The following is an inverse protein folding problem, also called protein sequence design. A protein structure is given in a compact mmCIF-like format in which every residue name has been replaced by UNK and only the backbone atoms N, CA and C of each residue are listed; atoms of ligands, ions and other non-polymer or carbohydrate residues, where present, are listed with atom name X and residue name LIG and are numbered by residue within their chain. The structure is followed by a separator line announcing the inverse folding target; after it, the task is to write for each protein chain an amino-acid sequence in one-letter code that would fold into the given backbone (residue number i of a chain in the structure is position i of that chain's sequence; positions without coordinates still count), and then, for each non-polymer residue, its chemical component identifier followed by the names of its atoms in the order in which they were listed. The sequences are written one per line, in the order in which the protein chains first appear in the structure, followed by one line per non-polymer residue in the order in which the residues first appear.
data_IF_069785605516
#
_entry.id   IF_069785605516
#
_cell.length_a   1.000
_cell.length_b   1.000
_cell.length_c   1.000
_cell.angle_alpha   90.00
_cell.angle_beta   90.00
_cell.angle_gamma   90.00
#
_symmetry.space_group_name_H-M   'P 1'
#
loop_
_entity.id
_entity.type
_entity.pdbx_description
1 polymer ?
#
# COMPACT_ATOMS: atom_id res chain seq x y z
N UNK A 1 -23.36 -1.68 17.54
CA UNK A 1 -22.34 -2.19 16.84
C UNK A 1 -22.55 -3.59 16.64
N UNK A 2 -22.27 -4.50 15.56
CA UNK A 2 -23.06 -5.99 15.61
C UNK A 2 -21.80 -6.81 15.20
N UNK A 3 -21.35 -7.67 16.02
CA UNK A 3 -20.03 -8.36 15.49
C UNK A 3 -20.40 -9.63 15.21
N UNK A 4 -19.96 -9.96 13.77
CA UNK A 4 -20.20 -11.25 13.21
C UNK A 4 -19.09 -12.66 13.14
N UNK A 5 -19.15 -13.74 13.70
CA UNK A 5 -18.59 -15.05 14.45
C UNK A 5 -17.96 -15.71 12.52
N UNK A 6 -17.00 -16.28 13.07
CA UNK A 6 -16.43 -17.03 11.37
C UNK A 6 -16.82 -16.73 10.17
N UNK A 7 -16.17 -14.77 10.49
CA UNK A 7 -16.24 -14.05 8.62
C UNK A 7 -15.20 -14.89 7.87
N UNK A 8 -15.51 -14.87 6.75
CA UNK A 8 -15.39 -14.93 5.33
C UNK A 8 -14.51 -13.76 4.67
N UNK A 9 -13.30 -13.63 5.37
CA UNK A 9 -12.55 -12.50 4.41
C UNK A 9 -11.94 -12.93 2.69
N UNK A 10 -12.20 -13.91 1.98
CA UNK A 10 -12.22 -14.59 0.94
C UNK A 10 -12.18 -13.14 -0.37
N UNK A 11 -12.82 -12.82 -0.16
CA UNK A 11 -13.50 -11.37 -1.20
C UNK A 11 -13.26 -10.12 -0.64
N UNK A 12 -12.31 -10.22 0.79
CA UNK A 12 -12.15 -8.83 1.53
C UNK A 12 -10.43 -8.89 1.29
N UNK A 13 -9.35 -9.62 0.71
CA UNK A 13 -8.44 -9.24 -0.07
C UNK A 13 -8.25 -9.45 -1.46
N UNK A 14 -7.41 -8.60 -1.78
CA UNK A 14 -7.22 -8.42 -3.36
C UNK A 14 -6.46 -9.71 -4.36
N UNK A 15 -5.67 -10.42 -3.60
CA UNK A 15 -5.32 -11.56 -3.47
C UNK A 15 -5.82 -12.79 -3.55
N UNK A 16 -6.82 -12.53 -3.29
CA UNK A 16 -8.05 -13.69 -3.16
C UNK A 16 -7.52 -15.21 -2.58
N UNK A 17 -7.04 -14.72 -1.18
CA UNK A 17 -6.29 -15.89 -0.67
C UNK A 17 -7.59 -16.28 -0.18
N UNK A 18 -8.02 -17.51 0.24
CA UNK A 18 -9.45 -17.97 1.27
C UNK A 18 -8.77 -17.71 2.65
N UNK A 19 -9.64 -16.99 3.60
CA UNK A 19 -9.29 -16.56 4.76
C UNK A 19 -10.31 -16.56 5.40
N UNK A 20 -10.84 -16.69 6.90
CA UNK A 20 -11.80 -16.47 8.24
C UNK A 20 -10.96 -16.08 9.37
N UNK A 21 -11.93 -14.88 9.55
CA UNK A 21 -11.08 -14.46 10.94
C UNK A 21 -12.61 -14.97 11.90
N UNK A 22 -12.03 -14.93 13.53
CA UNK A 22 -12.61 -15.47 14.52
C UNK A 22 -14.02 -14.17 14.53
N UNK A 23 -14.01 -13.34 14.56
CA UNK A 23 -14.95 -12.33 14.63
C UNK A 23 -14.85 -10.84 13.95
N UNK A 24 -15.17 -10.55 13.35
CA UNK A 24 -15.46 -9.47 12.53
C UNK A 24 -16.69 -7.92 12.89
N UNK A 25 -16.35 -6.83 12.48
CA UNK A 25 -17.30 -5.79 13.09
C UNK A 25 -17.17 -4.66 11.81
N UNK A 26 -18.01 -4.23 11.01
CA UNK A 26 -17.97 -3.03 10.17
C UNK A 26 -17.97 -1.95 11.03
N UNK A 27 -17.23 -0.73 10.94
CA UNK A 27 -17.20 0.07 12.01
C UNK A 27 -17.58 1.14 10.74
N UNK A 28 -18.73 1.85 10.47
CA UNK A 28 -19.04 3.41 10.06
C UNK A 28 -19.17 4.84 10.87
N UNK A 29 -18.66 4.53 12.17
CA UNK A 29 -18.44 6.06 12.71
C UNK A 29 -17.62 5.57 14.09
N UNK A 30 -16.92 6.21 13.91
CA UNK A 30 -15.37 6.25 15.37
C UNK A 30 -16.01 6.72 16.32
N UNK A 31 -16.96 6.15 17.18
CA UNK A 31 -17.39 6.31 18.42
C UNK A 31 -18.03 5.12 18.21
N UNK A 32 -18.00 3.96 17.45
CA UNK A 32 -17.54 2.59 17.42
C UNK A 32 -16.53 1.67 17.97
N UNK A 33 -15.19 2.62 17.72
CA UNK A 33 -14.05 1.76 18.22
C UNK A 33 -13.77 1.54 19.50
N UNK A 34 -13.96 2.43 20.71
CA UNK A 34 -13.97 2.03 21.75
C UNK A 34 -14.65 1.08 22.13
N UNK A 35 -16.30 0.95 21.91
CA UNK A 35 -16.86 -0.28 21.86
C UNK A 35 -16.43 -1.67 21.76
N UNK A 36 -15.76 -1.79 20.24
CA UNK A 36 -15.04 -2.73 19.25
C UNK A 36 -13.67 -3.36 20.31
N UNK A 37 -13.14 -2.43 20.80
CA UNK A 37 -11.81 -2.60 21.48
C UNK A 37 -12.48 -2.75 22.45
N UNK A 38 -13.50 -2.70 23.39
CA UNK A 38 -13.86 -3.10 24.65
C UNK A 38 -14.37 -4.90 24.64
N UNK A 39 -14.61 -5.12 23.37
CA UNK A 39 -15.01 -6.48 23.10
C UNK A 39 -14.26 -7.52 22.71
N UNK A 40 -13.14 -6.51 21.94
CA UNK A 40 -12.29 -7.27 21.96
C UNK A 40 -11.03 -7.74 23.19
N UNK A 41 -10.92 -7.21 24.13
CA UNK A 41 -10.47 -7.31 25.02
C UNK A 41 -11.26 -8.69 25.97
N UNK A 42 -12.72 -8.11 26.19
CA UNK A 42 -13.52 -8.89 27.21
C UNK A 42 -13.42 -10.56 26.63
N UNK A 43 -13.07 -10.69 25.04
CA UNK A 43 -12.34 -12.15 24.41
C UNK A 43 -11.43 -12.45 24.63
N UNK A 44 -10.43 -11.85 25.30
CA UNK A 44 -8.82 -12.11 24.96
C UNK A 44 -8.67 -11.66 23.69
N UNK A 45 -9.11 -11.23 22.75
CA UNK A 45 -8.77 -11.20 21.22
C UNK A 45 -8.06 -10.25 20.44
N UNK A 46 -7.27 -10.38 20.20
CA UNK A 46 -6.17 -9.27 19.11
C UNK A 46 -6.82 -8.69 18.37
N UNK A 47 -6.88 -7.25 17.78
CA UNK A 47 -7.44 -6.44 16.86
C UNK A 47 -6.54 -6.52 15.63
N UNK A 48 -7.22 -6.52 14.60
CA UNK A 48 -6.49 -7.01 13.30
C UNK A 48 -7.45 -5.25 12.21
N UNK A 49 -6.72 -4.37 11.98
CA UNK A 49 -7.34 -3.56 11.19
C UNK A 49 -7.65 -3.84 9.61
N UNK A 50 -8.58 -3.34 9.20
CA UNK A 50 -9.26 -3.77 7.71
C UNK A 50 -9.51 -2.82 6.97
N UNK A 51 -8.75 -2.58 6.12
CA UNK A 51 -9.12 -1.30 5.01
C UNK A 51 -9.78 -1.65 4.02
N UNK A 52 -9.24 -1.92 2.45
CA UNK A 52 -9.17 -2.52 1.49
C UNK A 52 -8.59 -3.58 1.20
N UNK A 53 -8.35 -3.74 2.18
CA UNK A 53 -7.21 -5.88 1.53
C UNK A 53 -6.28 -5.81 0.78
N UNK A 54 -5.65 -4.51 0.67
CA UNK A 54 -4.96 -4.82 -1.15
C UNK A 54 -3.98 -4.63 -1.06
N UNK A 55 -2.96 -5.03 0.18
CA UNK A 55 -1.78 -5.20 0.67
C UNK A 55 -1.50 -6.59 1.69
N UNK A 56 -2.41 -7.48 2.11
CA UNK A 56 -2.44 -8.25 2.72
C UNK A 56 -2.24 -9.77 2.42
N UNK A 57 -1.38 -10.10 3.05
CA UNK A 57 -1.44 -12.03 3.28
C UNK A 57 -1.85 -12.37 4.24
N UNK A 58 -3.07 -13.28 3.92
CA UNK A 58 -3.87 -13.71 4.84
C UNK A 58 -3.44 -15.01 5.43
N UNK A 59 -3.53 -15.97 6.39
CA UNK A 59 -3.80 -17.27 6.83
C UNK A 59 -5.34 -17.78 6.56
N UNK A 60 -5.26 -18.90 6.46
CA UNK A 60 -6.77 -19.46 6.07
C UNK A 60 -7.42 -18.98 7.07
N UNK A 61 -6.93 -19.25 8.48
CA UNK A 61 -7.92 -18.93 9.89
C UNK A 61 -7.14 -18.06 10.69
N UNK A 62 -7.74 -17.02 11.61
CA UNK A 62 -7.17 -16.62 12.47
C UNK A 62 -8.01 -16.07 13.56
N UNK A 63 -7.50 -16.00 14.85
CA UNK A 63 -7.82 -15.48 16.01
C UNK A 63 -7.74 -14.14 16.16
N UNK A 64 -9.06 -13.37 15.65
CA UNK A 64 -8.66 -11.62 16.36
C UNK A 64 -10.24 -11.19 16.05
N UNK A 65 -10.53 -9.98 16.66
CA UNK A 65 -11.65 -8.86 15.68
C UNK A 65 -10.72 -8.88 15.01
N UNK A 66 -11.57 -8.45 13.53
CA UNK A 66 -11.12 -7.47 12.33
C UNK A 66 -12.00 -6.58 12.78
N UNK A 67 -11.73 -5.39 12.54
CA UNK A 67 -11.91 -3.87 12.60
C UNK A 67 -12.35 -3.82 10.87
N UNK A 68 -13.22 -3.97 10.10
CA UNK A 68 -13.39 -3.51 9.23
C UNK A 68 -13.83 -1.89 8.96
N UNK A 69 -12.71 -1.17 8.12
CA UNK A 69 -13.12 0.78 8.51
C UNK A 69 -13.58 0.84 7.08
N UNK A 70 -15.01 1.41 7.32
CA UNK A 70 -16.35 1.91 6.32
C UNK A 70 -16.74 3.22 6.66
N UNK A 71 -15.95 4.10 7.51
CA UNK A 71 -16.63 5.32 7.81
C UNK A 71 -16.35 6.05 6.53
N UNK A 72 -17.40 7.13 5.85
CA UNK A 72 -17.41 7.68 4.77
C UNK A 72 -17.68 9.06 5.47
N UNK A 73 -17.12 10.24 4.49
CA UNK A 73 -17.72 11.80 4.73
C UNK A 73 -15.98 12.10 4.64
N UNK A 74 -16.38 13.28 3.79
CA UNK A 74 -15.05 14.51 3.48
C UNK A 74 -15.82 16.00 3.98
N UNK A 75 -15.06 16.50 4.22
CA UNK A 75 -15.21 17.88 5.49
C UNK A 75 -14.19 18.54 4.71
N UNK A 76 -14.43 19.99 4.46
CA UNK A 76 -13.45 21.39 4.27
C UNK A 76 -13.38 21.80 5.40
N UNK A 77 -11.98 21.09 6.24
CA UNK A 77 -11.28 22.38 7.09
C UNK A 77 -10.93 23.83 6.95
N UNK A 78 -10.06 24.11 6.54
CA UNK A 78 -10.35 25.69 5.92
C UNK A 78 -9.83 25.88 4.55
N UNK A 79 -10.33 26.58 3.73
CA UNK A 79 -9.82 26.93 1.90
C UNK A 79 -9.80 28.76 1.74
N UNK A 80 -8.71 28.69 1.29
CA UNK A 80 -8.27 30.58 0.69
C UNK A 80 -7.83 30.14 -0.57
N UNK A 81 -7.41 31.22 -1.42
CA UNK A 81 -7.05 31.22 -3.05
C UNK A 81 -6.28 30.34 -3.39
N UNK A 82 -5.47 29.68 -2.99
CA UNK A 82 -4.11 28.95 -3.12
C UNK A 82 -4.35 27.70 -2.57
N UNK A 83 -4.64 27.35 -1.60
CA UNK A 83 -4.97 25.63 -0.77
C UNK A 83 -5.95 25.64 -0.34
N UNK A 84 -6.61 24.09 -0.32
CA UNK A 84 -7.60 23.85 0.79
C UNK A 84 -6.96 22.52 1.56
N UNK A 85 -7.69 22.57 2.85
CA UNK A 85 -7.68 21.39 3.73
C UNK A 85 -8.69 20.77 3.54
N UNK A 86 -8.53 19.38 3.64
CA UNK A 86 -9.65 18.68 3.43
C UNK A 86 -9.48 17.82 4.77
N UNK A 87 -10.56 17.10 5.62
CA UNK A 87 -10.66 16.30 5.88
C UNK A 87 -11.23 15.10 5.41
N UNK A 88 -10.86 13.75 5.36
CA UNK A 88 -11.47 12.57 4.80
C UNK A 88 -11.67 11.33 5.72
N UNK A 89 -12.57 10.84 5.69
CA UNK A 89 -13.09 9.41 6.39
C UNK A 89 -12.14 8.33 6.21
N UNK A 90 -11.74 7.53 6.84
CA UNK A 90 -10.74 5.96 6.78
C UNK A 90 -11.33 5.57 5.67
N UNK A 91 -12.16 5.13 5.39
CA UNK A 91 -13.55 4.28 4.75
C UNK A 91 -13.71 4.60 3.18
N UNK A 92 -12.98 5.98 2.79
CA UNK A 92 -13.71 6.40 1.31
C UNK A 92 -12.70 5.83 0.55
N UNK A 93 -12.61 5.47 -0.72
CA UNK A 93 -12.12 4.74 -1.48
C UNK A 93 -11.32 5.64 -1.98
N UNK A 94 -9.67 5.06 -2.07
CA UNK A 94 -8.64 6.33 -2.44
C UNK A 94 -8.90 6.73 -3.91
N UNK A 95 -8.95 5.72 -5.02
CA UNK A 95 -8.79 6.86 -6.36
C UNK A 95 -10.09 7.53 -6.07
N UNK A 96 -11.10 6.94 -5.71
CA UNK A 96 -12.54 8.38 -5.97
C UNK A 96 -12.06 9.49 -5.44
N UNK A 97 -11.57 9.50 -4.23
CA UNK A 97 -11.42 10.93 -3.30
C UNK A 97 -10.26 11.29 -4.35
N UNK A 98 -9.48 10.89 -5.37
CA UNK A 98 -8.34 11.51 -6.00
C UNK A 98 -9.02 11.95 -6.86
N UNK A 99 -9.50 11.38 -7.79
CA UNK A 99 -10.40 11.78 -8.82
C UNK A 99 -11.45 12.79 -8.48
N UNK A 100 -11.98 13.31 -7.25
CA UNK A 100 -13.24 14.37 -6.71
C UNK A 100 -12.01 15.51 -6.66
N UNK A 101 -11.01 15.42 -5.86
CA UNK A 101 -10.26 16.51 -5.92
C UNK A 101 -9.62 16.98 -7.45
N UNK A 102 -9.40 16.22 -8.28
CA UNK A 102 -8.67 16.75 -9.32
C UNK A 102 -9.90 17.47 -9.93
N UNK A 103 -11.10 16.99 -10.03
CA UNK A 103 -12.45 17.49 -10.56
C UNK A 103 -12.77 18.81 -10.06
N UNK A 104 -12.38 19.10 -8.69
CA UNK A 104 -12.62 20.33 -7.89
C UNK A 104 -12.14 21.56 -8.27
N UNK A 105 -10.48 20.80 -8.84
CA UNK A 105 -9.60 21.74 -8.98
C UNK A 105 -8.85 21.66 -7.50
N UNK A 106 -8.69 20.67 -6.88
CA UNK A 106 -7.88 20.64 -6.05
C UNK A 106 -6.41 19.66 -5.83
N UNK A 107 -5.76 20.09 -6.05
CA UNK A 107 -3.97 19.47 -6.87
C UNK A 107 -2.91 18.61 -5.61
N UNK A 108 -2.24 18.06 -6.93
CA UNK A 108 -1.33 16.87 -5.68
C UNK A 108 -1.03 15.54 -5.98
N UNK A 109 -2.91 14.94 -5.77
CA UNK A 109 -2.37 13.61 -5.42
C UNK A 109 -2.97 12.97 -6.92
N UNK A 110 -2.90 13.91 -8.10
CA UNK A 110 -3.03 13.12 -9.45
C UNK A 110 -2.10 11.89 -9.89
N UNK A 111 -0.58 12.04 -9.29
CA UNK A 111 0.04 10.77 -9.47
C UNK A 111 -0.29 9.43 -8.93
N UNK A 112 -1.07 9.42 -7.84
CA UNK A 112 -1.50 8.81 -6.59
C UNK A 112 -2.59 8.02 -7.27
N UNK A 113 -3.30 8.56 -8.56
CA UNK A 113 -4.52 7.86 -8.93
C UNK A 113 -4.32 6.51 -9.11
N UNK A 114 -5.74 5.90 -9.39
CA UNK A 114 -5.71 4.21 -9.16
C UNK A 114 -4.82 3.28 -8.29
N UNK A 115 -4.22 4.03 -7.20
CA UNK A 115 -3.71 2.87 -5.90
C UNK A 115 -4.79 2.13 -5.38
N UNK A 116 -5.24 0.90 -5.35
CA UNK A 116 -6.32 0.80 -5.15
C UNK A 116 -6.09 0.68 -3.22
N UNK A 117 -7.17 0.38 -2.42
CA UNK A 117 -7.58 0.57 -1.27
C UNK A 117 -7.84 1.66 -1.09
N UNK A 118 -8.11 1.91 0.12
CA UNK A 118 -9.09 3.47 1.18
C UNK A 118 -8.15 4.18 1.80
N UNK A 119 -8.82 5.29 2.09
CA UNK A 119 -8.11 6.84 2.29
C UNK A 119 -7.31 6.41 4.09
N UNK A 120 -7.65 5.88 4.98
CA UNK A 120 -7.47 5.31 6.10
C UNK A 120 -6.14 4.29 6.11
N UNK A 121 -5.46 3.74 4.91
CA UNK A 121 -4.29 2.62 4.43
C UNK A 121 -3.00 3.52 4.36
N UNK A 122 -3.15 4.86 3.40
CA UNK A 122 -2.67 5.42 2.42
C UNK A 122 -1.37 6.33 3.49
N UNK A 123 -1.65 6.25 5.07
CA UNK A 123 -0.42 7.10 5.93
C UNK A 123 0.20 5.54 5.90
N UNK A 124 0.13 4.19 6.27
CA UNK A 124 0.25 2.78 6.81
C UNK A 124 1.83 3.20 6.42
N UNK A 125 1.56 2.95 4.86
CA UNK A 125 3.28 2.51 4.16
C UNK A 125 3.64 4.25 3.17
N UNK A 126 3.05 5.00 3.50
CA UNK A 126 3.11 6.28 2.69
C UNK A 126 2.77 6.12 1.08
N UNK A 127 1.58 5.79 1.03
CA UNK A 127 1.78 5.20 -0.51
C UNK A 127 2.15 6.20 -1.05
N UNK A 128 2.85 5.34 -2.56
CA UNK A 128 3.50 6.59 -3.52
C UNK A 128 3.77 5.81 -4.38
N UNK A 129 3.41 6.31 -5.92
CA UNK A 129 3.45 5.97 -7.11
C UNK A 129 3.85 7.82 -8.18
N UNK A 130 4.78 7.04 -9.37
CA UNK A 130 5.04 8.10 -10.19
C UNK A 130 5.59 9.43 -9.36
N UNK A 131 6.64 9.64 -8.53
CA UNK A 131 7.52 10.38 -7.66
C UNK A 131 6.96 11.51 -6.96
N UNK A 132 5.48 10.96 -6.49
CA UNK A 132 5.18 11.33 -5.59
C UNK A 132 4.73 10.69 -4.30
N UNK A 133 4.80 10.83 -3.29
CA UNK A 133 4.05 10.35 -1.74
C UNK A 133 2.79 10.98 -1.11
N UNK A 134 2.42 10.17 -0.47
CA UNK A 134 0.28 10.72 0.13
C UNK A 134 1.33 11.41 1.25
N UNK A 135 1.95 11.19 2.24
CA UNK A 135 2.94 12.14 2.94
C UNK A 135 3.05 13.25 3.01
N UNK A 136 3.33 13.90 1.30
CA UNK A 136 3.83 15.10 0.91
C UNK A 136 2.22 16.20 1.30
N UNK A 137 1.15 15.31 1.07
CA UNK A 137 -0.23 16.11 1.44
C UNK A 137 -0.68 16.19 2.90
N UNK A 138 -0.85 14.81 3.54
CA UNK A 138 -1.20 14.75 5.16
C UNK A 138 -0.89 15.37 5.55
N UNK A 139 -1.76 16.24 6.41
CA UNK A 139 -1.34 17.34 7.34
C UNK A 139 -1.55 17.01 8.87
N UNK A 140 -2.55 15.97 9.05
CA UNK A 140 -3.34 15.51 10.16
C UNK A 140 -3.51 13.96 9.73
N UNK A 141 -3.74 13.27 10.68
CA UNK A 141 -4.25 11.91 10.87
C UNK A 141 -4.63 12.22 12.42
N UNK A 142 -5.91 11.47 12.43
CA UNK A 142 -6.89 10.75 13.70
C UNK A 142 -7.04 9.36 13.64
N UNK A 143 -6.44 9.19 14.94
CA UNK A 143 -6.65 7.74 14.99
C UNK A 143 -6.80 7.70 16.85
N UNK A 144 -6.80 6.19 16.70
CA UNK A 144 -7.32 5.72 18.47
C UNK A 144 -6.08 5.16 18.70
N UNK A 145 -5.15 5.14 19.80
CA UNK A 145 -3.91 4.79 20.10
C UNK A 145 -4.35 3.80 21.42
N UNK A 146 -4.09 2.32 20.76
CA UNK A 146 -4.71 1.32 21.44
C UNK A 146 -4.00 1.30 22.54
N UNK A 147 -2.63 1.94 22.98
CA UNK A 147 -1.66 1.88 24.06
C UNK A 147 -2.20 2.84 24.95
N UNK A 148 -2.49 3.87 24.69
CA UNK A 148 -2.75 4.76 25.84
C UNK A 148 -4.25 5.05 25.73
N UNK A 149 -5.40 4.15 24.98
CA UNK A 149 -6.91 3.79 24.82
C UNK A 149 -7.36 5.78 25.05
N UNK A 150 -7.20 5.75 23.64
CA UNK A 150 -7.58 7.63 23.82
C UNK A 150 -7.67 8.13 22.29
N UNK A 151 -8.42 9.00 21.81
CA UNK A 151 -8.21 9.42 20.11
C UNK A 151 -7.25 10.39 20.77
N UNK A 152 -6.49 10.53 19.54
CA UNK A 152 -4.99 11.39 19.47
C UNK A 152 -5.39 12.18 17.94
N UNK A 153 -4.59 13.06 18.35
CA UNK A 153 -4.60 13.53 16.56
C UNK A 153 -2.97 13.54 16.55
N UNK A 154 -2.60 13.30 15.12
CA UNK A 154 -0.89 13.33 15.05
C UNK A 154 -0.86 14.42 13.91
N UNK A 155 0.62 15.45 13.74
CA UNK A 155 1.14 15.71 12.55
C UNK A 155 1.55 15.11 11.16
N UNK A 156 1.74 15.66 10.55
CA UNK A 156 2.78 15.35 9.69
C UNK A 156 3.69 14.57 9.49
N UNK A 157 4.44 16.31 10.47
CA UNK A 157 5.64 15.40 11.19
C UNK A 157 5.98 14.51 12.30
N UNK A 158 4.92 14.33 13.26
CA UNK A 158 4.81 13.20 13.83
C UNK A 158 4.58 11.99 13.28
N UNK A 159 4.21 11.70 12.05
CA UNK A 159 3.97 10.78 11.67
C UNK A 159 4.99 9.98 11.07
N UNK A 160 6.52 10.86 11.01
CA UNK A 160 7.60 10.39 10.73
C UNK A 160 7.91 10.16 9.20
N UNK A 161 6.67 10.25 7.80
CA UNK A 161 6.78 9.42 7.15
C UNK A 161 8.67 9.53 6.46
N UNK A 162 8.43 8.01 5.71
CA UNK A 162 9.71 8.17 4.64
C UNK A 162 8.97 7.04 3.50
N UNK A 163 10.20 6.77 2.86
CA UNK A 163 9.94 6.02 1.67
C UNK A 163 8.87 4.49 1.99
N UNK A 164 8.09 4.28 1.54
CA UNK A 164 7.11 3.12 2.72
C UNK A 164 7.57 2.63 3.84
N UNK A 165 7.14 3.68 4.75
CA UNK A 165 7.61 3.85 6.06
C UNK A 165 7.11 4.61 6.62
N UNK A 166 6.19 4.34 8.16
CA UNK A 166 5.90 5.70 8.60
C UNK A 166 5.48 5.30 10.09
N UNK A 167 5.20 6.00 11.04
CA UNK A 167 5.22 5.34 12.33
C UNK A 167 4.06 4.57 12.97
N UNK A 168 3.33 4.33 11.75
CA UNK A 168 1.69 3.58 12.04
C UNK A 168 2.62 1.97 11.22
N UNK A 169 3.60 1.63 10.37
CA UNK A 169 4.25 0.42 10.40
C UNK A 169 5.06 0.14 11.18
N UNK A 170 6.08 1.12 11.68
CA UNK A 170 6.92 0.96 12.80
C UNK A 170 6.29 0.16 13.80
N UNK A 171 4.97 0.97 14.54
CA UNK A 171 4.15 0.90 15.28
C UNK A 171 3.33 0.13 14.91
N UNK A 172 3.48 -0.71 14.50
CA UNK A 172 1.83 -1.97 14.25
C UNK A 172 1.29 -2.41 15.27
N UNK A 173 0.49 -2.72 14.56
CA UNK A 173 -1.14 -2.91 15.55
C UNK A 173 -1.15 -1.78 17.01
N UNK A 174 -0.90 -0.32 16.90
CA UNK A 174 -1.39 0.31 17.91
C UNK A 174 -2.09 1.12 17.54
N UNK A 175 -2.25 1.68 16.05
CA UNK A 175 -3.25 2.83 15.90
C UNK A 175 -4.46 2.05 14.94
N UNK A 176 -5.25 2.71 15.29
CA UNK A 176 -6.46 2.73 14.43
C UNK A 176 -6.95 3.88 13.95
N UNK A 177 -6.77 4.08 12.44
CA UNK A 177 -6.50 5.27 11.91
C UNK A 177 -8.23 5.35 11.48
N UNK A 178 -8.93 6.64 11.65
CA UNK A 178 -10.51 6.50 10.98
C UNK A 178 -10.06 7.91 10.62
N UNK A 179 -9.57 9.11 10.17
CA UNK A 179 -9.76 10.09 9.64
C UNK A 179 -8.23 10.68 9.37
N UNK A 180 -8.07 11.44 8.39
CA UNK A 180 -6.82 12.03 8.00
C UNK A 180 -7.60 13.21 7.23
N UNK A 181 -6.55 14.37 7.14
CA UNK A 181 -6.23 16.14 6.21
C UNK A 181 -5.06 15.61 5.56
N UNK A 182 -6.06 16.32 4.53
CA UNK A 182 -5.08 16.61 2.88
C UNK A 182 -5.00 18.12 2.88
N UNK A 183 -3.63 18.39 2.72
CA UNK A 183 -3.41 19.84 2.31
C UNK A 183 -2.94 20.26 0.52
N UNK A 184 -3.99 20.71 0.00
CA UNK A 184 -4.26 20.25 -1.10
C UNK A 184 -3.99 22.08 -2.39
N UNK A 185 -3.32 22.36 -3.60
CA UNK A 185 -3.19 23.61 -3.98
C UNK A 185 -4.72 24.07 -4.74
N UNK A 186 -4.80 24.58 -4.88
CA UNK A 186 -5.86 25.57 -6.14
C UNK A 186 -5.25 25.36 -7.45
N UNK A 187 -3.83 25.74 -7.33
CA UNK A 187 -3.17 25.96 -8.80
C UNK A 187 -2.27 24.90 -8.96
N UNK A 188 -2.92 23.72 -9.94
CA UNK A 188 -1.60 22.95 -10.16
C UNK A 188 -0.17 23.13 -10.79
N UNK A 189 0.38 22.04 -9.76
CA UNK A 189 1.77 22.01 -9.26
C UNK A 189 2.11 20.70 -9.88
N UNK A 190 2.35 20.56 -11.52
CA UNK A 190 2.54 18.95 -12.10
C UNK A 190 3.78 18.63 -11.67
N UNK A 191 3.74 16.92 -11.43
CA UNK A 191 4.94 16.19 -11.07
C UNK A 191 4.95 15.43 -12.36
N UNK A 192 5.80 16.07 -12.90
CA UNK A 192 6.36 15.07 -14.72
C UNK A 192 7.36 14.08 -14.98
N UNK A 193 8.31 14.77 -14.10
CA UNK A 193 9.75 13.95 -13.82
C UNK A 193 10.06 12.80 -13.84
N UNK A 194 9.13 11.45 -13.91
CA UNK A 194 8.68 10.12 -13.39
C UNK A 194 8.81 9.67 -14.81
N UNK A 195 9.86 8.99 -14.91
CA UNK A 195 9.46 7.86 -16.34
C UNK A 195 8.96 8.60 -17.39
N UNK A 196 8.46 8.42 -18.04
CA UNK A 196 8.08 8.53 -19.41
C UNK A 196 6.09 9.20 -19.59
N UNK A 197 6.24 9.81 -18.05
CA UNK A 197 5.08 10.51 -17.93
C UNK A 197 5.20 12.36 -18.84
N UNK A 198 5.69 12.66 -18.78
CA UNK A 198 5.78 13.86 -19.45
C UNK A 198 5.68 13.96 -20.55
N UNK A 199 6.23 13.01 -21.46
CA UNK A 199 6.19 12.56 -22.80
C UNK A 199 4.89 12.11 -23.39
N UNK A 200 4.18 11.34 -22.09
CA UNK A 200 2.65 10.96 -22.52
C UNK A 200 1.30 12.26 -22.34
N UNK A 201 2.16 13.08 -21.35
CA UNK A 201 0.80 14.30 -21.19
C UNK A 201 1.39 15.17 -21.98
N UNK A 202 2.32 15.03 -22.33
CA UNK A 202 2.54 16.34 -23.89
C UNK A 202 2.48 17.51 -23.22
N UNK A 203 3.09 18.73 -24.56
CA UNK A 203 2.86 19.88 -24.35
C UNK A 203 1.56 20.81 -23.62
N UNK A 204 0.52 20.41 -23.66
CA UNK A 204 -0.40 21.20 -23.10
C UNK A 204 -1.03 20.19 -21.78
N UNK A 205 -0.44 20.07 -20.68
CA UNK A 205 -0.11 19.49 -19.38
C UNK A 205 -1.27 20.18 -18.73
N UNK A 206 -2.38 19.86 -18.33
CA UNK A 206 -3.17 20.07 -17.52
C UNK A 206 -3.07 18.69 -15.95
N UNK A 207 -3.62 18.70 -15.15
CA UNK A 207 -3.66 18.14 -13.93
C UNK A 207 -5.34 16.81 -14.29
N UNK A 208 -5.91 17.29 -15.13
CA UNK A 208 -6.41 16.21 -15.89
C UNK A 208 -5.91 15.45 -16.67
N UNK A 209 -5.23 15.82 -17.81
CA UNK A 209 -4.37 15.04 -18.54
C UNK A 209 -3.65 14.06 -17.64
N UNK A 210 -2.98 14.58 -16.97
CA UNK A 210 -1.64 13.73 -15.89
C UNK A 210 -2.55 12.73 -15.25
N UNK A 211 -3.50 12.82 -14.72
CA UNK A 211 -5.05 11.94 -13.73
C UNK A 211 -4.81 10.73 -14.75
N UNK A 212 -4.96 11.20 -16.04
CA UNK A 212 -5.51 10.43 -16.98
C UNK A 212 -4.38 9.28 -17.77
N UNK A 213 -3.49 10.41 -17.96
CA UNK A 213 -2.55 9.84 -18.21
C UNK A 213 -2.01 8.54 -17.40
N UNK A 214 -2.20 9.14 -16.35
CA UNK A 214 -1.56 7.90 -14.89
C UNK A 214 -2.54 6.89 -14.87
N UNK A 215 -3.76 6.82 -15.04
CA UNK A 215 -4.85 6.12 -14.97
C UNK A 215 -4.50 5.04 -16.35
N UNK A 216 -4.23 5.49 -17.25
CA UNK A 216 -3.88 4.31 -18.63
C UNK A 216 -2.42 4.12 -18.49
N UNK A 217 -1.48 4.82 -17.83
CA UNK A 217 -0.68 3.81 -17.78
C UNK A 217 -0.68 2.83 -16.77
N UNK A 218 -1.09 3.27 -15.71
CA UNK A 218 -1.25 1.91 -14.72
C UNK A 218 -2.05 0.46 -15.37
N UNK A 219 -3.60 0.65 -15.79
CA UNK A 219 -4.33 0.10 -16.76
C UNK A 219 -3.71 -0.89 -17.84
N UNK A 220 -2.55 -0.71 -18.44
CA UNK A 220 -1.95 -0.91 -18.92
C UNK A 220 -1.17 -1.78 -18.40
N UNK A 221 0.08 -1.54 -17.55
CA UNK A 221 0.96 -2.03 -17.27
C UNK A 221 0.59 -3.03 -15.82
N UNK A 222 -0.81 -2.89 -14.82
CA UNK A 222 -1.32 -3.65 -13.79
C UNK A 222 -2.24 -4.21 -13.70
N UNK A 223 -2.30 -5.26 -13.83
CA UNK A 223 -2.81 -6.49 -13.66
C UNK A 223 -4.29 -6.08 -12.86
N UNK A 224 -5.46 -6.31 -13.10
CA UNK A 224 -6.63 -5.96 -12.31
C UNK A 224 -6.83 -6.74 -11.61
N UNK A 225 -7.34 -6.70 -9.98
CA UNK A 225 -7.11 -8.08 -9.24
C UNK A 225 -8.71 -8.68 -9.55
N UNK A 226 -9.47 -8.57 -9.79
CA UNK A 226 -10.53 -8.71 -10.48
C UNK A 226 -10.58 -9.96 -11.24
N UNK A 227 -9.94 -9.51 -12.39
CA UNK A 227 -9.06 -10.64 -13.10
C UNK A 227 -7.94 -11.08 -12.47
N UNK A 228 -7.19 -11.36 -12.37
CA UNK A 228 -6.14 -11.02 -11.91
C UNK A 228 -5.43 -11.16 -10.20
N UNK A 229 -6.13 -11.45 -9.66
CA UNK A 229 -5.98 -11.84 -7.86
C UNK A 229 -4.30 -11.27 -7.47
N UNK A 230 -4.19 -9.89 -7.05
CA UNK A 230 -2.24 -9.40 -6.49
C UNK A 230 -2.71 -8.24 -5.38
N UNK A 231 -1.39 -8.13 -5.32
CA UNK A 231 -1.68 -7.16 -3.91
C UNK A 231 -0.65 -6.12 -4.57
N UNK A 232 -0.88 -5.83 -5.74
CA UNK A 232 -0.04 -4.82 -6.34
C UNK A 232 1.73 -5.05 -6.53
N UNK A 233 2.44 -4.39 -6.48
CA UNK A 233 3.90 -4.26 -6.53
C UNK A 233 4.47 -5.86 -5.29
N UNK A 234 4.72 -6.60 -5.71
CA UNK A 234 5.27 -7.47 -4.27
C UNK A 234 6.14 -7.30 -3.65
N UNK A 235 7.31 -6.76 -4.26
CA UNK A 235 8.84 -6.08 -3.23
C UNK A 235 9.29 -5.29 -3.58
N UNK A 236 9.36 -4.38 -2.62
CA UNK A 236 9.98 -2.84 -2.33
C UNK A 236 10.95 -2.94 -3.53
N UNK A 237 11.60 -1.60 -3.77
CA UNK A 237 12.80 -1.57 -4.64
C UNK A 237 13.91 -1.68 -3.56
N UNK A 238 14.91 -2.23 -3.65
CA UNK A 238 15.62 -2.78 -2.68
C UNK A 238 16.65 -1.25 -2.73
N UNK A 239 17.56 -0.52 -1.67
CA UNK A 239 18.32 0.35 -1.39
C UNK A 239 19.78 -0.39 -1.03
N UNK A 240 20.84 -0.35 -1.98
CA UNK A 240 22.24 -0.88 -2.06
C UNK A 240 22.96 0.06 -1.62
N UNK A 241 24.16 -0.42 -1.47
CA UNK A 241 25.18 0.63 -0.91
C UNK A 241 26.13 0.93 -2.61
N UNK A 242 26.77 1.72 -2.32
CA UNK A 242 27.21 2.25 -4.13
C UNK A 242 28.25 1.52 -4.15
N UNK A 243 28.92 0.44 -3.55
CA UNK A 243 29.82 -0.73 -3.98
C UNK A 243 28.78 -2.08 -4.44
N UNK A 244 28.12 -2.34 -3.73
CA UNK A 244 27.71 -3.31 -4.11
C UNK A 244 26.54 -2.89 -5.76
N UNK A 245 26.03 -1.66 -5.42
CA UNK A 245 25.87 -1.05 -7.36
C UNK A 245 26.95 -1.00 -8.35
N UNK A 246 28.10 -0.90 -7.23
CA UNK A 246 29.13 -0.67 -8.96
C UNK A 246 29.62 -2.17 -9.02
N UNK A 247 29.28 -3.26 -8.51
CA UNK A 247 29.93 -4.98 -8.85
C UNK A 247 28.61 -5.20 -9.39
N UNK A 248 27.07 -5.02 -9.44
CA UNK A 248 26.23 -4.90 -9.71
C UNK A 248 26.07 -4.44 -11.95
N UNK A 249 27.26 -3.38 -12.01
CA UNK A 249 26.97 -2.41 -13.13
C UNK A 249 28.34 -3.07 -14.05
N UNK A 250 28.94 -3.57 -13.21
CA UNK A 250 30.25 -5.05 -13.87
C UNK A 250 29.76 -5.38 -15.03
N UNK A 251 28.51 -6.53 -14.53
CA UNK A 251 28.10 -7.36 -15.06
C UNK A 251 26.59 -6.61 -15.86
N UNK A 252 26.11 -5.41 -15.28
CA UNK A 252 24.87 -5.14 -15.67
C UNK A 252 25.28 -3.38 -15.97
N UNK A 253 25.64 -2.82 -17.05
CA UNK A 253 26.06 -1.18 -16.96
C UNK A 253 24.61 -0.99 -17.17
N UNK A 254 23.53 -1.25 -17.59
CA UNK A 254 22.36 -0.72 -17.89
C UNK A 254 21.11 -0.87 -16.88
N UNK A 255 21.67 -1.57 -15.42
CA UNK A 255 20.88 -1.70 -14.69
C UNK A 255 20.03 -0.29 -13.70
N UNK A 256 18.25 -0.26 -13.94
CA UNK A 256 17.53 0.53 -13.93
C UNK A 256 18.36 1.03 -12.13
N UNK A 257 18.29 2.38 -12.05
CA UNK A 257 18.37 2.90 -10.69
C UNK A 257 18.39 4.02 -10.72
N UNK A 258 18.21 4.49 -9.30
CA UNK A 258 18.05 5.96 -8.77
C UNK A 258 19.13 6.00 -7.33
N UNK A 259 20.44 7.21 -7.51
CA UNK A 259 20.45 7.77 -6.84
C UNK A 259 19.85 8.29 -5.12
N UNK A 260 19.89 8.04 -4.13
CA UNK A 260 19.48 8.21 -3.13
C UNK A 260 21.14 9.46 -2.76
N UNK A 261 19.66 10.33 -1.47
CA UNK A 261 20.62 11.36 -0.83
C UNK A 261 22.17 11.34 -0.15
N UNK A 262 21.81 10.00 0.59
CA UNK A 262 23.13 9.20 1.50
C UNK A 262 24.04 8.54 0.51
N UNK A 263 23.86 8.71 -0.41
CA UNK A 263 25.10 7.86 -1.45
C UNK A 263 24.75 6.36 -2.01
N UNK A 264 22.98 5.94 -1.32
CA UNK A 264 22.94 4.74 -1.63
C UNK A 264 22.10 4.74 -3.23
N UNK A 265 22.00 3.80 -3.80
CA UNK A 265 21.45 3.46 -4.86
C UNK A 265 19.94 2.41 -4.53
N UNK A 266 18.85 3.01 -5.20
CA UNK A 266 17.74 2.11 -5.25
C UNK A 266 17.38 1.85 -6.52
N UNK A 267 17.94 0.48 -6.68
CA UNK A 267 17.65 -0.35 -7.77
C UNK A 267 16.14 -1.04 -8.26
N UNK A 268 15.48 -1.10 -9.50
CA UNK A 268 14.21 -1.65 -10.02
C UNK A 268 13.92 -2.93 -9.38
N UNK A 269 13.34 -3.77 -8.41
CA UNK A 269 12.90 -4.82 -8.34
C UNK A 269 12.37 -5.71 -9.49
N UNK A 270 11.37 -4.84 -10.20
CA UNK A 270 10.63 -5.54 -11.02
C UNK A 270 12.42 -5.80 -12.26
N UNK A 271 13.26 -4.99 -12.69
CA UNK A 271 14.18 -5.30 -13.20
C UNK A 271 14.59 -6.84 -12.94
N UNK A 272 15.07 -6.40 -11.56
CA UNK A 272 16.06 -8.39 -11.15
C UNK A 272 15.12 -9.34 -10.95
N UNK A 273 13.42 -9.03 -10.95
CA UNK A 273 13.19 -10.39 -11.25
C UNK A 273 13.03 -10.79 -12.64
N UNK A 274 12.82 -9.49 -13.60
CA UNK A 274 12.61 -10.14 -14.98
C UNK A 274 13.84 -10.77 -15.09
N UNK A 275 14.82 -10.11 -15.20
CA UNK A 275 16.71 -10.71 -15.25
C UNK A 275 16.76 -12.18 -14.80
N UNK A 276 16.22 -12.00 -13.59
CA UNK A 276 16.21 -13.82 -12.78
C UNK A 276 15.19 -14.86 -13.37
N UNK A 277 14.44 -13.96 -14.85
CA UNK A 277 13.78 -15.06 -15.35
C UNK A 277 12.34 -15.55 -15.08
N UNK A 278 12.04 -14.53 -13.99
CA UNK A 278 10.69 -14.82 -13.16
C UNK A 278 9.60 -14.55 -13.43
N UNK A 279 9.91 -13.17 -14.50
CA UNK A 279 8.20 -12.45 -15.33
C UNK A 279 7.87 -13.23 -16.38
N UNK A 280 5.72 -13.68 -16.11
CA UNK A 280 5.77 -14.37 -16.56
C UNK A 280 5.74 -15.95 -16.11
N UNK A 281 6.54 -16.76 -15.32
CA UNK A 281 6.81 -17.70 -14.78
C UNK A 281 6.13 -17.65 -13.50
N UNK A 282 5.51 -18.85 -13.52
CA UNK A 282 4.77 -19.33 -12.28
C UNK A 282 5.45 -20.78 -11.63
N UNK A 283 5.17 -20.73 -10.20
CA UNK A 283 5.21 -21.94 -9.28
C UNK A 283 3.84 -22.35 -8.89
N UNK A 284 3.43 -23.49 -9.85
CA UNK A 284 1.96 -23.93 -9.27
C UNK A 284 0.86 -22.70 -9.92
N UNK A 285 -0.26 -22.72 -8.77
CA UNK A 285 -1.27 -21.21 -8.81
C UNK A 285 -0.69 -20.03 -8.72
N UNK A 286 0.83 -19.67 -8.59
CA UNK A 286 1.15 -18.53 -8.32
C UNK A 286 2.39 -18.27 -8.99
N UNK A 287 2.41 -16.54 -9.55
CA UNK A 287 3.69 -16.27 -10.29
C UNK A 287 3.80 -14.69 -10.42
N UNK A 288 4.65 -14.62 -11.17
CA UNK A 288 4.86 -13.47 -11.78
C UNK A 288 4.16 -12.81 -12.69
N UNK A 289 3.48 -11.63 -13.27
CA UNK A 289 2.62 -10.95 -14.11
C UNK A 289 3.60 -10.87 -15.22
N UNK A 290 2.78 -11.16 -16.96
CA UNK A 290 3.54 -11.44 -17.72
C UNK A 290 4.13 -10.08 -18.31
N UNK A 291 3.29 -8.98 -18.14
CA UNK A 291 3.72 -7.69 -18.41
C UNK A 291 4.16 -6.86 -17.58
N UNK A 292 3.88 -7.42 -15.95
CA UNK A 292 4.76 -6.10 -14.61
C UNK A 292 5.63 -7.54 -13.65
N UNK A 293 6.70 -7.41 -14.04
CA UNK A 293 7.56 -8.49 -13.14
C UNK A 293 7.38 -8.06 -11.66
N UNK A 294 7.03 -7.27 -11.21
CA UNK A 294 6.98 -7.14 -10.07
C UNK A 294 5.61 -7.51 -9.10
N UNK A 295 4.67 -7.45 -9.97
CA UNK A 295 3.64 -8.25 -9.63
C UNK A 295 3.83 -9.37 -9.55
N UNK A 296 2.89 -9.82 -8.06
CA UNK A 296 2.37 -11.51 -8.27
C UNK A 296 1.18 -11.91 -8.38
N UNK A 297 1.00 -12.97 -8.78
CA UNK A 297 -0.25 -13.20 -8.99
C UNK A 297 -0.93 -14.36 -8.66
N UNK A 298 -2.10 -14.52 -7.96
CA UNK A 298 -2.89 -15.54 -7.90
C UNK A 298 -3.53 -16.31 -9.11
N UNK A 299 -2.95 -16.83 -9.76
CA UNK A 299 -4.01 -17.88 -11.22
C UNK A 299 -4.91 -18.87 -10.65
N UNK A 300 -5.11 -19.22 -9.50
CA UNK A 300 -5.91 -20.18 -9.16
C UNK A 300 -6.54 -19.71 -7.72
N UNK A 301 -6.45 -21.36 -7.12
CA UNK A 301 -7.16 -21.02 -5.66
C UNK A 301 -5.34 -21.29 -4.63
N UNK A 302 -4.11 -20.62 -4.86
CA UNK A 302 -3.53 -20.80 -4.47
C UNK A 302 -3.61 -20.55 -2.50
N UNK A 303 -3.08 -20.92 -1.76
CA UNK A 303 -2.65 -20.92 -0.51
C UNK A 303 -1.88 -19.97 0.05
N UNK A 304 -1.99 -19.40 1.16
CA UNK A 304 -0.67 -18.68 1.80
C UNK A 304 0.64 -19.20 1.66
N UNK A 305 0.32 -20.55 1.69
CA UNK A 305 2.15 -21.12 1.54
C UNK A 305 2.25 -21.09 0.45
N UNK A 306 1.27 -21.21 -0.48
CA UNK A 306 1.63 -21.70 -1.81
C UNK A 306 2.57 -20.20 -2.85
N UNK A 307 2.01 -19.14 -2.32
CA UNK A 307 2.37 -17.41 -2.01
C UNK A 307 3.93 -17.28 -1.29
N UNK A 308 4.03 -18.07 -0.47
CA UNK A 308 5.16 -17.69 0.85
C UNK A 308 6.29 -18.33 0.04
N UNK A 309 6.00 -19.42 -0.13
CA UNK A 309 6.85 -20.91 -1.33
C UNK A 309 7.29 -20.20 -2.50
N UNK A 310 6.28 -18.99 -3.22
CA UNK A 310 6.85 -18.28 -4.51
C UNK A 310 7.89 -17.42 -4.33
N UNK A 311 7.59 -16.24 -3.24
CA UNK A 311 8.19 -15.36 -3.09
C UNK A 311 9.65 -15.52 -2.30
N UNK A 312 9.74 -16.96 -1.58
CA UNK A 312 11.17 -17.07 -1.29
C UNK A 312 11.88 -17.85 -1.98
N UNK A 313 11.41 -18.46 -2.89
CA UNK A 313 12.22 -19.06 -4.39
C UNK A 313 12.70 -18.09 -5.12
N UNK A 314 12.31 -16.77 -5.37
CA UNK A 314 12.10 -15.59 -5.94
C UNK A 314 13.16 -14.95 -5.22
N UNK A 315 13.51 -14.50 -4.21
CA UNK A 315 14.09 -13.88 -3.32
C UNK A 315 15.41 -14.83 -3.20
N UNK A 316 15.11 -16.36 -3.47
CA UNK A 316 16.55 -17.24 -3.28
C UNK A 316 17.17 -16.75 -4.71
N UNK A 317 16.43 -17.13 -5.74
CA UNK A 317 17.06 -17.25 -7.23
C UNK A 317 18.03 -15.72 -6.98
N UNK A 318 17.58 -14.47 -6.57
CA UNK A 318 17.82 -12.97 -7.24
C UNK A 318 18.91 -13.03 -6.29
N UNK A 319 19.28 -13.45 -4.97
CA UNK A 319 20.46 -13.62 -3.75
C UNK A 319 21.69 -14.13 -5.02
N UNK A 320 21.12 -15.32 -5.13
CA UNK A 320 22.21 -16.53 -5.69
C UNK A 320 22.83 -15.28 -7.01
N UNK A 321 21.65 -14.56 -8.23
CA UNK A 321 22.24 -14.13 -9.11
C UNK A 321 22.92 -13.08 -8.71
N UNK A 322 22.49 -11.51 -8.09
CA UNK A 322 23.06 -10.52 -7.95
C UNK A 322 23.20 -10.06 -6.58
N UNK A 323 23.60 -11.05 -5.43
CA UNK A 323 23.70 -10.86 -3.79
C UNK A 323 22.85 -9.70 -3.40
N UNK A 324 21.68 -9.70 -3.69
CA UNK A 324 20.82 -8.20 -3.38
C UNK A 324 19.38 -8.71 -2.64
N UNK A 325 19.26 -8.41 -1.73
CA UNK A 325 17.98 -9.19 -0.98
C UNK A 325 16.82 -8.26 -1.38
N UNK A 326 15.61 -9.07 -1.91
CA UNK A 326 14.50 -8.39 -2.10
C UNK A 326 13.57 -8.47 -0.75
N UNK A 327 12.70 -7.36 -0.33
CA UNK A 327 12.03 -7.76 0.56
C UNK A 327 10.16 -6.93 0.44
N UNK A 328 9.93 -8.19 0.66
CA UNK A 328 8.29 -7.98 0.24
C UNK A 328 7.77 -6.82 0.93
N UNK A 329 6.89 -6.82 0.24
CA UNK A 329 5.77 -5.26 0.54
C UNK A 329 4.71 -5.71 1.32
N UNK A 330 4.01 -6.43 0.60
CA UNK A 330 2.25 -7.18 1.25
C UNK A 330 2.79 -7.37 3.03
N UNK A 331 1.51 -7.00 4.19
CA UNK A 331 1.87 -7.42 5.28
C UNK A 331 1.18 -8.77 5.46
N UNK A 332 1.95 -9.68 6.19
CA UNK A 332 1.51 -11.24 6.83
C UNK A 332 1.20 -11.27 8.32
N UNK A 333 -0.26 -11.68 7.78
CA UNK A 333 -0.72 -12.15 9.42
C UNK A 333 -0.55 -13.21 9.95
N UNK A 334 -0.25 -13.28 11.01
CA UNK A 334 -0.02 -14.66 11.83
C UNK A 334 -1.41 -15.14 12.39
N UNK A 335 -1.94 -16.67 12.67
CA UNK A 335 -3.39 -16.92 13.65
C UNK A 335 -3.81 -16.25 14.54
N UNK A 336 -3.33 -15.17 14.74
CA UNK A 336 -3.49 -14.29 15.95
C UNK A 336 -4.00 -13.29 15.67
N UNK A 337 -4.26 -13.14 14.35
CA UNK A 337 -4.05 -11.36 13.79
C UNK A 337 -3.41 -10.40 13.67
N UNK A 338 -2.19 -11.05 14.17
CA UNK A 338 -0.55 -10.01 14.75
C UNK A 338 -0.19 -10.06 13.33
N UNK A 339 0.49 -8.87 12.96
CA UNK A 339 1.35 -8.71 11.29
C UNK A 339 2.85 -9.30 11.91
N UNK A 340 2.95 -10.21 11.24
CA UNK A 340 4.45 -11.22 11.32
C UNK A 340 5.52 -10.39 10.59
N UNK A 341 6.74 -10.84 10.65
CA UNK A 341 7.88 -10.52 9.92
C UNK A 341 7.47 -11.35 8.92
N UNK A 342 7.88 -11.22 7.72
CA UNK A 342 8.22 -12.11 6.32
C UNK A 342 9.36 -12.88 6.73
N UNK A 343 9.04 -14.46 6.87
CA UNK A 343 10.40 -15.49 6.67
C UNK A 343 11.25 -14.94 5.57
N UNK A 344 12.99 -14.73 6.00
CA UNK A 344 13.80 -14.61 5.75
C UNK A 344 14.39 -16.02 4.53
N UNK A 345 14.22 -15.50 3.73
CA UNK A 345 15.47 -16.67 2.28
C UNK A 345 16.48 -17.02 2.96
N UNK A 346 17.10 -16.27 3.90
CA UNK A 346 18.64 -16.09 3.98
C UNK A 346 18.89 -16.11 5.30
#
# INVERSE_FOLDING_TARGET
MSVQHNFDLTAFNTLALKSQCSDYVALTDHNDIEPAIRYAKAHGLNVFVLSGGSNLLLPEKFQALTIHMLMQGKEILSENDDEVVIKVQAGEIWHDFVCECCAKGYHGLENLALIPGRVGAAPVQNIGAYGVEAGEFIETVWAYDLKQEQHIQLTAEQCHFGYRDSIFKQQAGRYIIYALSFKLLKHAQLRLNYADVAQRVGEDATAEKLLQTIISIRQQKLPQPEQFPNAGSFFKNPVITAQQFSDLAEHYPNAPHYQQHNGMQKVAAGWLIDQAGWKGRRLGDVGMFERQALVLVNYGQASLQDVQRTYEQIQTDIYQKFAIRLEPEPVLLNQFGEISPHISAY
#
